data_IF_047642692278
#
_entry.id   IF_047642692278
#
_cell.length_a   1.000
_cell.length_b   1.000
_cell.length_c   1.000
_cell.angle_alpha   90.00
_cell.angle_beta   90.00
_cell.angle_gamma   90.00
#
_symmetry.space_group_name_H-M   'P 1'
#
loop_
_entity.id
_entity.type
_entity.pdbx_description
1 polymer ?
#
# COMPACT_ATOMS: atom_id res chain seq x y z
N UNK A 1 -7.80 15.65 -4.14
CA UNK A 1 -6.19 16.02 -3.84
C UNK A 1 -6.08 15.35 -5.31
N UNK A 2 -5.06 15.51 -5.76
CA UNK A 2 -4.58 14.34 -7.29
C UNK A 2 -3.50 14.31 -7.39
N UNK A 3 -2.76 12.96 -7.71
CA UNK A 3 -1.66 12.31 -8.46
C UNK A 3 -1.82 12.33 -9.53
N UNK A 4 -0.35 13.33 -10.74
CA UNK A 4 -0.73 13.56 -12.02
C UNK A 4 0.44 12.97 -12.35
N UNK A 5 0.44 11.83 -13.43
CA UNK A 5 2.47 11.40 -13.71
C UNK A 5 2.50 12.93 -14.83
N UNK A 6 3.79 13.07 -14.73
CA UNK A 6 4.67 13.82 -15.48
C UNK A 6 5.67 13.11 -16.22
N UNK A 7 5.70 13.94 -17.83
CA UNK A 7 6.83 12.87 -18.46
C UNK A 7 7.67 13.57 -18.64
N UNK A 8 9.49 13.29 -18.63
CA UNK A 8 10.17 14.73 -18.28
C UNK A 8 10.62 15.27 -19.50
N UNK A 9 10.46 16.19 -19.82
CA UNK A 9 10.62 17.52 -20.64
C UNK A 9 9.42 17.46 -21.63
N UNK A 10 8.20 16.97 -21.51
CA UNK A 10 7.20 17.40 -21.34
C UNK A 10 6.38 18.36 -20.58
N UNK A 11 5.28 19.17 -21.35
CA UNK A 11 4.30 20.65 -20.83
C UNK A 11 3.62 19.64 -19.35
N UNK A 12 3.82 20.70 -18.05
CA UNK A 12 2.54 20.08 -16.91
C UNK A 12 1.16 20.07 -17.82
N UNK A 13 1.01 20.65 -18.71
CA UNK A 13 -0.66 20.32 -19.37
C UNK A 13 -0.86 19.31 -20.06
N UNK A 14 0.01 18.75 -20.16
CA UNK A 14 -0.15 16.86 -20.91
C UNK A 14 0.23 15.93 -19.60
N UNK A 15 0.15 16.43 -18.18
CA UNK A 15 0.00 15.57 -17.19
C UNK A 15 -0.95 14.48 -17.20
N UNK A 16 -0.78 13.94 -16.47
CA UNK A 16 -1.71 12.48 -16.73
C UNK A 16 -2.47 12.02 -15.80
N UNK A 17 -4.04 12.34 -14.99
CA UNK A 17 -4.18 12.25 -14.07
C UNK A 17 -4.03 10.63 -13.40
N UNK A 18 -3.38 10.72 -12.67
CA UNK A 18 -3.86 8.99 -12.13
C UNK A 18 -4.71 8.36 -10.93
N UNK A 19 -4.95 9.50 -9.96
CA UNK A 19 -5.65 9.42 -8.92
C UNK A 19 -6.25 10.59 -8.39
N UNK A 20 -7.68 10.77 -8.24
CA UNK A 20 -8.03 11.70 -7.37
C UNK A 20 -8.60 11.13 -6.15
N UNK A 21 -8.31 11.77 -5.16
CA UNK A 21 -8.96 11.88 -3.69
C UNK A 21 -10.21 13.05 -3.57
N UNK A 22 -11.09 12.69 -3.49
CA UNK A 22 -12.13 14.13 -3.79
C UNK A 22 -12.64 13.94 -2.06
N UNK A 23 -12.41 13.45 -0.81
CA UNK A 23 -13.29 13.71 0.54
C UNK A 23 -11.85 14.24 1.01
N UNK A 24 -12.12 15.29 2.09
CA UNK A 24 -11.28 16.07 2.39
C UNK A 24 -10.76 15.33 3.76
N UNK A 25 -11.66 14.54 3.78
CA UNK A 25 -11.42 13.92 5.52
C UNK A 25 -10.16 12.41 5.42
N UNK A 26 -9.35 12.32 4.17
CA UNK A 26 -8.92 11.38 3.55
C UNK A 26 -7.28 12.52 3.42
N UNK A 27 -6.32 11.64 3.76
CA UNK A 27 -4.78 12.45 3.26
C UNK A 27 -4.64 11.19 2.10
N UNK A 28 -3.32 11.81 1.25
CA UNK A 28 -3.07 10.75 0.02
C UNK A 28 -1.46 11.06 -0.43
N UNK A 29 -0.56 10.36 -0.24
CA UNK A 29 0.64 10.14 -0.79
C UNK A 29 0.97 9.03 -1.78
N UNK A 30 1.99 9.67 -2.44
CA UNK A 30 2.45 8.75 -3.39
C UNK A 30 4.24 8.13 -3.52
N UNK A 31 4.48 6.86 -3.61
CA UNK A 31 5.92 6.80 -3.11
C UNK A 31 6.27 5.68 -4.34
N UNK A 32 7.47 5.10 -4.67
CA UNK A 32 7.81 3.81 -5.10
C UNK A 32 8.30 3.08 -3.95
N UNK A 33 8.59 1.89 -4.67
CA UNK A 33 8.91 0.52 -3.29
C UNK A 33 10.51 0.82 -3.76
N UNK A 34 11.01 0.14 -2.59
CA UNK A 34 12.77 0.05 -2.72
C UNK A 34 13.43 -0.51 -3.71
N UNK A 35 12.93 -1.72 -4.40
CA UNK A 35 13.56 -1.65 -5.62
C UNK A 35 13.34 -1.34 -7.00
N UNK A 36 12.37 -0.28 -6.64
CA UNK A 36 11.35 1.14 -8.50
C UNK A 36 10.73 -0.45 -8.59
N UNK A 37 10.21 -1.74 -8.51
CA UNK A 37 9.22 -2.11 -9.16
C UNK A 37 7.79 -1.67 -8.75
N UNK A 38 7.35 -1.00 -7.80
CA UNK A 38 5.86 -0.83 -7.74
C UNK A 38 5.94 0.86 -7.15
N UNK A 39 4.76 1.88 -7.72
CA UNK A 39 4.43 2.62 -7.05
C UNK A 39 3.12 2.43 -6.64
N UNK A 40 2.81 3.15 -5.31
CA UNK A 40 2.04 3.45 -4.06
C UNK A 40 1.32 4.48 -3.99
N UNK A 41 0.01 4.73 -4.40
CA UNK A 41 -0.92 5.77 -3.64
C UNK A 41 -1.94 5.18 -2.76
N UNK A 42 -1.00 5.66 -1.40
CA UNK A 42 -1.61 5.49 -0.33
C UNK A 42 -2.75 6.51 0.00
N UNK A 43 -4.17 6.16 0.92
CA UNK A 43 -4.97 6.94 1.02
C UNK A 43 -5.30 6.92 2.62
N UNK A 44 -5.14 7.59 3.74
CA UNK A 44 -5.42 6.87 4.51
C UNK A 44 -6.16 8.29 6.00
N UNK A 45 -7.10 8.13 7.24
CA UNK A 45 -6.95 9.15 8.01
C UNK A 45 -6.56 8.30 9.50
N UNK A 46 -6.98 8.49 10.35
CA UNK A 46 -6.34 7.79 11.44
C UNK A 46 -7.15 7.08 11.84
N UNK A 47 -7.57 5.88 11.20
CA UNK A 47 -8.04 5.01 11.61
C UNK A 47 -8.74 3.47 10.45
N UNK A 48 -8.26 4.24 8.88
CA UNK A 48 -8.81 3.33 7.87
C UNK A 48 -7.74 4.40 6.88
N UNK A 49 -7.25 2.77 5.90
CA UNK A 49 -6.60 2.90 4.82
C UNK A 49 -6.79 2.08 3.50
N UNK A 50 -6.34 2.83 2.80
CA UNK A 50 -6.47 2.30 1.24
C UNK A 50 -5.05 2.27 0.43
N UNK A 51 -4.39 1.32 -0.16
CA UNK A 51 -3.62 1.54 -1.13
C UNK A 51 -4.27 1.14 -2.30
N UNK A 52 -3.57 2.04 -3.41
CA UNK A 52 -3.51 1.66 -5.07
C UNK A 52 -2.06 1.64 -5.12
N UNK A 53 -1.96 0.29 -6.13
CA UNK A 53 -0.67 -0.24 -6.82
C UNK A 53 -0.30 -0.09 -8.37
N UNK A 54 0.49 0.17 -9.03
CA UNK A 54 0.90 0.39 -9.93
C UNK A 54 2.26 -0.39 -10.37
N UNK A 55 2.61 -1.05 -11.82
CA UNK A 55 3.91 -1.63 -12.24
C UNK A 55 4.81 -0.03 -12.22
N UNK A 56 5.90 0.38 -11.57
CA UNK A 56 6.37 1.50 -12.53
C UNK A 56 7.35 1.16 -13.66
N UNK A 57 7.06 0.18 -14.12
CA UNK A 57 7.63 -0.11 -15.57
C UNK A 57 6.34 0.30 -16.90
N UNK A 58 5.08 0.61 -16.17
CA UNK A 58 3.94 0.35 -16.87
C UNK A 58 3.06 2.06 -16.54
N UNK A 59 3.66 2.83 -16.89
CA UNK A 59 3.03 4.35 -16.28
C UNK A 59 1.93 4.89 -16.98
N UNK A 60 1.91 4.15 -17.87
CA UNK A 60 0.15 3.95 -18.03
C UNK A 60 -0.62 3.58 -18.00
N UNK A 61 -0.70 2.62 -16.97
CA UNK A 61 -0.96 1.27 -16.49
C UNK A 61 -1.93 2.23 -15.48
N UNK A 62 -3.20 1.70 -15.14
CA UNK A 62 -4.65 1.72 -14.43
C UNK A 62 -3.79 1.81 -12.81
N UNK A 63 -4.00 2.59 -11.78
CA UNK A 63 -3.68 1.91 -10.37
C UNK A 63 -4.75 1.09 -9.86
N UNK A 64 -4.23 -0.63 -9.13
CA UNK A 64 -5.14 -1.52 -9.05
C UNK A 64 -5.05 -1.21 -7.55
N UNK A 65 -6.59 -1.21 -7.15
CA UNK A 65 -6.92 -1.60 -6.03
C UNK A 65 -6.53 -2.60 -5.45
N UNK A 66 -6.14 -2.53 -3.96
CA UNK A 66 -5.44 -3.48 -2.93
C UNK A 66 -6.39 -4.12 -2.23
N UNK A 67 -7.18 -3.78 -1.22
CA UNK A 67 -8.28 -3.68 -0.56
C UNK A 67 -9.06 -2.27 -0.27
N UNK A 68 -10.69 -2.26 -0.66
CA UNK A 68 -11.22 -1.16 -0.49
C UNK A 68 -11.38 -0.66 1.20
N UNK A 69 -11.35 0.83 1.59
CA UNK A 69 -11.36 1.31 2.53
C UNK A 69 -12.47 0.70 3.18
N UNK A 70 -12.22 0.41 4.74
CA UNK A 70 -13.45 -0.09 5.80
C UNK A 70 -12.79 0.40 6.91
N UNK A 71 -13.95 1.43 7.22
CA UNK A 71 -13.78 1.99 8.50
C UNK A 71 -13.18 1.57 9.92
N UNK A 72 -12.39 1.99 10.39
CA UNK A 72 -11.37 1.46 10.97
C UNK A 72 -10.52 0.42 11.00
N UNK A 73 -10.50 -0.08 9.55
CA UNK A 73 -9.23 -1.20 8.93
C UNK A 73 -7.63 -0.04 8.68
N UNK A 74 -7.28 -0.62 9.62
CA UNK A 74 -5.67 0.21 9.02
C UNK A 74 -4.60 -1.07 8.09
N UNK A 75 -4.39 -0.81 7.64
CA UNK A 75 -2.82 -1.81 6.77
C UNK A 75 -2.09 -0.34 5.94
N UNK A 76 -0.88 -1.61 6.25
CA UNK A 76 0.33 -0.39 5.36
C UNK A 76 0.71 -1.96 4.49
N UNK A 77 1.59 -0.92 3.32
CA UNK A 77 1.96 -2.06 2.68
C UNK A 77 4.03 -2.16 2.47
N UNK A 78 4.40 -3.14 2.50
CA UNK A 78 6.13 -3.47 2.10
C UNK A 78 6.26 -3.96 1.48
N UNK A 79 7.19 -3.67 0.17
CA UNK A 79 7.45 -4.71 -0.80
C UNK A 79 9.16 -6.09 0.01
N UNK A 80 8.35 -7.24 -0.51
CA UNK A 80 8.70 -8.23 -0.67
C UNK A 80 9.71 -9.12 -1.21
N UNK A 81 9.76 -8.73 -2.32
CA UNK A 81 9.80 -9.39 -3.73
C UNK A 81 8.62 -9.71 -4.57
N UNK A 82 8.13 -11.11 -4.72
CA UNK A 82 7.31 -12.09 -5.43
C UNK A 82 5.73 -11.40 -4.24
N UNK A 83 6.19 -10.90 -2.85
CA UNK A 83 4.76 -10.89 -2.28
C UNK A 83 5.18 -9.05 -1.62
N UNK A 84 4.39 -8.87 -1.14
CA UNK A 84 3.68 -7.66 0.05
C UNK A 84 3.76 -8.00 1.02
N UNK A 85 4.48 -7.67 2.01
CA UNK A 85 4.30 -7.54 3.52
C UNK A 85 3.08 -6.76 3.73
N UNK A 86 1.66 -7.12 4.85
CA UNK A 86 1.12 -6.07 5.18
C UNK A 86 0.83 -6.29 6.34
N UNK A 87 1.30 -4.97 7.11
CA UNK A 87 0.95 -4.54 8.57
C UNK A 87 -0.34 -4.76 8.72
N UNK A 88 -1.28 -4.94 9.39
CA UNK A 88 -2.83 -4.73 8.92
C UNK A 88 -3.45 -5.03 10.42
N UNK A 89 -4.76 -4.46 11.11
CA UNK A 89 -5.60 -4.53 12.24
C UNK A 89 -6.83 -5.33 12.14
N UNK A 90 -6.31 -5.93 10.82
CA UNK A 90 -7.86 -6.27 10.52
C UNK A 90 -8.08 -7.78 11.67
N UNK A 91 -9.80 -8.41 11.08
CA UNK A 91 -9.85 -9.74 12.18
C UNK A 91 -9.83 -9.19 13.55
N UNK A 92 -9.89 -7.59 14.00
CA UNK A 92 -9.44 -7.37 15.60
C UNK A 92 -8.32 -7.66 15.85
N UNK A 93 -7.32 -7.39 15.13
CA UNK A 93 -5.68 -7.33 15.91
C UNK A 93 -5.67 -5.85 16.40
N UNK A 94 -6.24 -5.92 17.05
CA UNK A 94 -5.55 -3.90 17.85
C UNK A 94 -4.16 -4.67 17.78
N UNK A 95 -3.40 -5.14 18.12
CA UNK A 95 -2.01 -4.65 18.45
C UNK A 95 -0.78 -5.17 16.99
N UNK A 96 -2.19 -5.38 16.00
CA UNK A 96 -1.85 -5.59 14.37
C UNK A 96 -1.05 -7.01 13.80
N UNK A 97 -1.31 -7.42 12.92
CA UNK A 97 -0.44 -8.68 12.61
C UNK A 97 -0.07 -8.43 10.66
N UNK A 98 0.71 -9.43 10.75
CA UNK A 98 1.90 -9.29 9.48
C UNK A 98 1.23 -10.91 8.44
N UNK A 99 0.41 -10.08 7.11
CA UNK A 99 -0.14 -10.88 6.29
C UNK A 99 0.61 -10.63 5.43
N UNK A 100 0.70 -11.75 4.14
CA UNK A 100 1.54 -11.73 2.99
C UNK A 100 0.27 -11.98 1.87
N UNK A 101 0.25 -11.45 0.47
CA UNK A 101 -0.18 -11.53 -0.88
C UNK A 101 1.13 -11.49 -1.44
N UNK A 102 0.12 -12.27 -2.72
CA UNK A 102 0.98 -12.23 -4.44
C UNK A 102 1.19 -10.85 -4.98
N UNK A 103 2.53 -10.27 -4.84
CA UNK A 103 2.39 -8.78 -5.59
C UNK A 103 2.01 -8.63 -6.51
N UNK A 104 1.86 -9.53 -7.64
CA UNK A 104 0.66 -9.85 -9.10
C UNK A 104 -0.39 -9.33 -8.67
N UNK A 105 -1.22 -9.75 -7.49
CA UNK A 105 -2.78 -9.97 -7.13
C UNK A 105 -2.76 -9.78 -5.59
N UNK A 106 -2.02 -8.30 -4.90
CA UNK A 106 -2.35 -8.49 -3.52
C UNK A 106 -4.06 -7.74 -3.07
N UNK A 107 -4.90 -8.71 -3.85
CA UNK A 107 -6.38 -7.96 -3.22
C UNK A 107 -6.63 -8.86 -1.92
N UNK A 108 -7.59 -8.10 -0.92
CA UNK A 108 -7.20 -9.00 0.19
C UNK A 108 -7.92 -10.30 0.22
N UNK A 109 -8.69 -10.88 -0.40
CA UNK A 109 -8.91 -12.28 -0.56
C UNK A 109 -7.79 -13.11 -0.91
N UNK A 110 -6.42 -12.88 -1.38
CA UNK A 110 -5.51 -13.57 -0.99
C UNK A 110 -4.26 -13.42 -0.08
N UNK A 111 -4.85 -12.50 0.89
CA UNK A 111 -4.16 -12.34 2.20
C UNK A 111 -4.16 -13.32 2.79
N UNK A 112 -2.67 -13.93 2.98
CA UNK A 112 -2.28 -14.99 4.42
C UNK A 112 -1.29 -14.72 5.51
N UNK A 113 -2.01 -14.90 6.26
CA UNK A 113 -1.05 -14.86 7.45
C UNK A 113 0.43 -15.76 7.54
N UNK A 114 1.25 -13.81 7.84
CA UNK A 114 2.32 -14.97 8.03
C UNK A 114 3.14 -14.77 9.79
N UNK A 115 2.66 -13.08 10.49
CA UNK A 115 2.85 -13.30 11.51
C UNK A 115 1.44 -13.20 12.74
N UNK A 116 0.68 -14.04 13.30
CA UNK A 116 -0.37 -13.99 13.93
C UNK A 116 -0.12 -12.85 15.27
N UNK A 117 -1.50 -12.17 15.64
CA UNK A 117 -1.81 -11.22 15.97
C UNK A 117 -1.81 -12.21 17.77
N UNK A 118 -0.74 -11.12 18.37
CA UNK A 118 -0.72 -11.36 19.98
C UNK A 118 -0.65 -10.32 20.76
N UNK A 119 -1.78 -10.46 21.90
CA UNK A 119 -2.17 -9.14 22.35
C UNK A 119 -1.09 -8.43 23.43
N UNK A 120 -1.24 -7.38 23.74
CA UNK A 120 -0.30 -6.71 24.25
C UNK A 120 1.67 -6.59 23.34
N UNK A 121 1.66 -7.11 22.07
CA UNK A 121 2.70 -7.00 21.29
C UNK A 121 2.46 -6.48 20.10
N UNK A 122 2.58 -5.01 20.31
CA UNK A 122 2.19 -3.89 19.22
C UNK A 122 3.07 -4.10 17.87
N UNK A 123 2.76 -4.38 16.93
CA UNK A 123 4.13 -4.57 15.69
C UNK A 123 3.65 -3.17 15.07
N UNK A 124 4.56 -2.34 15.05
CA UNK A 124 4.34 -0.69 14.69
C UNK A 124 4.87 -0.72 12.97
N UNK A 125 5.95 -1.62 12.97
CA UNK A 125 6.43 -1.65 10.89
C UNK A 125 6.69 -2.84 10.57
N UNK A 126 7.29 -2.54 9.50
CA UNK A 126 7.50 -3.77 8.49
C UNK A 126 8.41 -3.20 7.57
N UNK A 127 9.91 -3.69 7.47
CA UNK A 127 10.58 -3.47 6.08
C UNK A 127 11.27 -4.56 5.78
N UNK A 128 11.28 -4.71 4.59
CA UNK A 128 11.71 -5.58 3.23
C UNK A 128 12.64 -5.53 2.74
N UNK A 129 13.89 -6.10 3.14
CA UNK A 129 15.11 -6.17 2.83
C UNK A 129 14.47 -7.90 1.70
N UNK A 130 15.90 -7.62 0.54
CA UNK A 130 15.96 -8.97 -0.27
C UNK A 130 16.08 -10.26 -0.03
N UNK A 131 16.25 -10.54 1.56
CA UNK A 131 16.44 -11.87 2.01
C UNK A 131 16.38 -12.23 3.26
N UNK A 132 15.87 -11.03 4.19
CA UNK A 132 15.22 -10.28 5.32
C UNK A 132 13.87 -9.65 5.57
N UNK A 133 12.83 -10.04 6.31
CA UNK A 133 11.68 -9.14 6.44
C UNK A 133 11.94 -8.97 8.21
N UNK A 134 12.11 -7.23 8.72
CA UNK A 134 12.03 -6.57 10.01
C UNK A 134 11.09 -6.15 10.40
N UNK A 135 10.79 -6.18 11.61
CA UNK A 135 9.72 -5.63 12.16
C UNK A 135 10.27 -5.03 13.18
N UNK A 136 9.30 -3.88 14.03
CA UNK A 136 9.28 -3.42 15.18
C UNK A 136 8.06 -4.00 15.88
#
# INVERSE_FOLDING_TARGET
RQVLFHALGDSPENDRLIYEETDPGFFMNVGGTRSNEWIMVGINDHETSEYRIMSASEPFAEPKLVAPRETGLQYDLEEGGDVFFILTNADGAKDFKIMTAPASDPVRANWQELVPHEAGRLILSVIGFKDHMVRL
#
